data_IF_018873108921
#
_entry.id   IF_018873108921
#
_cell.length_a   1.000
_cell.length_b   1.000
_cell.length_c   1.000
_cell.angle_alpha   90.00
_cell.angle_beta   90.00
_cell.angle_gamma   90.00
#
_symmetry.space_group_name_H-M   'P 1'
#
loop_
_entity.id
_entity.type
_entity.pdbx_description
1 polymer ?
#
# COMPACT_ATOMS: atom_id res chain seq x y z
N UNK A 1 27.25 24.97 -12.10
CA UNK A 1 27.06 23.37 -12.22
C UNK A 1 27.34 22.90 -11.03
N UNK A 2 26.60 22.97 -10.04
CA UNK A 2 26.49 21.93 -8.61
C UNK A 2 25.39 22.10 -7.92
N UNK A 3 24.84 20.33 -8.08
CA UNK A 3 23.65 20.45 -7.81
C UNK A 3 24.08 19.53 -5.89
N UNK A 4 23.39 20.39 -4.77
CA UNK A 4 23.53 20.24 -3.67
C UNK A 4 22.60 18.79 -3.55
N UNK A 5 23.59 18.10 -3.23
CA UNK A 5 22.89 16.59 -2.60
C UNK A 5 22.59 17.24 -0.70
N UNK A 6 21.70 17.09 -0.54
CA UNK A 6 20.87 17.53 0.64
C UNK A 6 20.75 15.69 1.95
N UNK A 7 22.11 15.32 1.97
CA UNK A 7 21.60 14.27 3.18
C UNK A 7 20.66 14.77 4.66
N UNK A 8 20.34 14.40 4.79
CA UNK A 8 19.19 14.34 5.85
C UNK A 8 19.42 15.17 7.00
N UNK A 9 18.43 15.99 6.49
CA UNK A 9 18.65 17.43 7.88
C UNK A 9 17.36 16.87 8.83
N UNK A 10 16.96 16.82 9.82
CA UNK A 10 16.04 16.50 10.63
C UNK A 10 15.14 17.97 10.31
N UNK A 11 13.91 17.65 10.37
CA UNK A 11 13.03 18.63 9.59
C UNK A 11 12.35 19.05 10.66
N UNK A 12 13.33 19.56 12.03
CA UNK A 12 12.60 19.58 13.16
C UNK A 12 11.37 20.61 13.56
N UNK A 13 10.68 20.88 12.51
CA UNK A 13 9.15 21.70 12.60
C UNK A 13 8.14 21.20 12.66
N UNK A 14 8.18 19.70 12.41
CA UNK A 14 7.21 18.73 12.19
C UNK A 14 6.51 18.26 13.98
N UNK A 15 8.14 18.29 14.52
CA UNK A 15 7.85 17.24 16.02
C UNK A 15 6.88 17.74 17.10
N UNK A 16 7.24 19.62 17.07
CA UNK A 16 6.52 19.88 17.53
C UNK A 16 5.04 20.48 18.08
N UNK A 17 4.57 19.94 16.49
CA UNK A 17 3.20 20.40 15.94
C UNK A 17 2.67 18.97 16.27
N UNK A 18 3.35 17.72 16.62
CA UNK A 18 2.62 16.19 16.81
C UNK A 18 2.62 16.49 18.59
N UNK A 19 3.31 17.15 19.02
CA UNK A 19 3.23 17.04 20.35
C UNK A 19 1.94 17.93 20.67
N UNK A 20 1.71 18.90 20.13
CA UNK A 20 0.48 20.10 20.08
C UNK A 20 -1.21 19.11 20.14
N UNK A 21 -1.24 18.39 18.93
CA UNK A 21 -2.50 18.00 19.25
C UNK A 21 -2.29 16.33 19.94
N UNK A 22 -1.08 15.80 20.43
CA UNK A 22 -1.02 14.45 21.25
C UNK A 22 -1.57 14.77 22.73
N UNK A 23 -1.49 16.28 22.86
CA UNK A 23 -2.39 16.91 24.00
C UNK A 23 -3.78 17.00 24.26
N UNK A 24 -4.28 16.33 23.03
CA UNK A 24 -6.29 16.51 23.36
C UNK A 24 -6.63 17.67 23.42
N UNK A 25 -5.53 19.15 23.09
CA UNK A 25 -6.05 20.26 22.98
C UNK A 25 -6.83 20.62 21.60
N UNK A 26 -8.61 19.95 21.37
CA UNK A 26 -9.12 20.42 20.44
C UNK A 26 -10.26 21.34 21.05
N UNK A 27 -10.21 22.62 20.16
CA UNK A 27 -11.48 23.31 20.78
C UNK A 27 -12.57 22.44 19.87
N UNK A 28 -13.80 23.00 20.21
CA UNK A 28 -15.08 22.92 20.05
C UNK A 28 -15.77 23.35 18.20
N UNK A 29 -14.43 24.99 18.41
CA UNK A 29 -14.66 25.59 16.96
C UNK A 29 -14.00 24.19 15.78
N UNK A 30 -12.66 23.72 16.07
CA UNK A 30 -12.23 23.28 15.49
C UNK A 30 -12.93 22.01 15.24
N UNK A 31 -13.56 21.29 16.18
CA UNK A 31 -14.51 20.13 15.86
C UNK A 31 -16.02 20.75 14.14
N UNK A 32 -16.36 21.23 14.62
CA UNK A 32 -17.60 21.78 13.89
C UNK A 32 -16.79 21.84 12.64
N UNK A 33 -15.91 22.66 12.38
CA UNK A 33 -14.98 22.97 11.10
C UNK A 33 -14.76 21.87 10.33
N UNK A 34 -14.12 21.12 11.02
CA UNK A 34 -13.35 19.86 10.43
C UNK A 34 -14.78 18.52 10.26
N UNK A 35 -15.86 18.62 10.84
CA UNK A 35 -16.77 17.80 10.46
C UNK A 35 -17.33 18.04 8.97
N UNK A 36 -17.69 19.74 8.87
CA UNK A 36 -18.39 20.54 7.62
C UNK A 36 -17.41 20.52 6.32
N UNK A 37 -16.22 20.42 6.87
CA UNK A 37 -15.50 20.27 5.93
C UNK A 37 -14.30 19.20 5.11
N UNK A 38 -14.77 18.30 5.92
CA UNK A 38 -13.63 17.01 5.87
C UNK A 38 -14.68 15.81 5.61
N UNK A 39 -15.52 15.38 7.00
CA UNK A 39 -16.60 14.48 6.92
C UNK A 39 -17.89 14.61 6.38
N UNK A 40 -19.09 15.35 6.16
CA UNK A 40 -20.09 16.29 5.49
C UNK A 40 -19.10 15.79 3.92
N UNK A 41 -18.61 16.11 3.44
CA UNK A 41 -17.60 16.03 2.10
C UNK A 41 -17.08 14.94 1.85
N UNK A 42 -16.62 14.52 2.59
CA UNK A 42 -16.45 12.81 2.22
C UNK A 42 -17.72 11.66 1.89
N UNK A 43 -18.79 11.96 2.98
CA UNK A 43 -19.41 11.40 3.17
C UNK A 43 -20.85 11.55 1.45
N UNK A 44 -20.44 12.61 1.48
CA UNK A 44 -21.61 12.85 0.05
C UNK A 44 -20.56 12.16 -1.00
N UNK A 45 -19.16 12.36 -1.24
CA UNK A 45 -18.64 11.90 -1.94
C UNK A 45 -19.11 10.22 -2.32
N UNK A 46 -18.91 9.38 -1.16
CA UNK A 46 -18.86 7.95 -0.67
C UNK A 46 -20.50 7.73 -1.46
N UNK A 47 -21.32 8.59 -1.49
CA UNK A 47 -22.85 8.78 -1.75
C UNK A 47 -22.64 8.63 -3.53
N UNK A 48 -22.12 10.04 -3.61
CA UNK A 48 -22.09 9.56 -5.15
C UNK A 48 -20.93 8.64 -5.97
N UNK A 49 -20.13 8.14 -5.66
CA UNK A 49 -19.70 7.29 -5.87
C UNK A 49 -20.14 5.85 -6.00
N UNK A 50 -21.03 5.38 -5.22
CA UNK A 50 -21.97 4.42 -4.95
C UNK A 50 -22.87 4.45 -5.78
N UNK A 51 -23.70 5.63 -6.02
CA UNK A 51 -25.06 5.51 -6.51
C UNK A 51 -25.01 5.78 -7.94
N UNK A 52 -23.55 5.31 -8.79
CA UNK A 52 -23.04 5.34 -9.95
C UNK A 52 -23.62 3.57 -10.24
N UNK A 53 -24.99 3.06 -10.00
CA UNK A 53 -25.30 1.75 -10.34
C UNK A 53 -25.21 1.89 -12.10
N UNK A 54 -24.34 0.62 -12.15
CA UNK A 54 -23.79 0.57 -13.72
C UNK A 54 -23.20 -0.99 -14.27
N UNK A 55 -24.27 -1.79 -15.10
CA UNK A 55 -24.21 -2.93 -15.13
C UNK A 55 -22.65 -3.20 -15.96
N UNK A 56 -21.76 -4.30 -15.02
CA UNK A 56 -20.77 -5.24 -15.38
C UNK A 56 -20.74 -6.50 -16.61
N UNK A 57 -21.72 -6.15 -17.89
CA UNK A 57 -21.28 -7.09 -18.80
C UNK A 57 -20.32 -7.24 -19.51
N UNK A 58 -19.42 -8.65 -18.61
CA UNK A 58 -17.80 -8.65 -18.95
C UNK A 58 -18.14 -9.05 -20.44
N UNK A 59 -17.86 -8.86 -21.13
CA UNK A 59 -17.81 -9.69 -22.36
C UNK A 59 -16.06 -9.83 -22.84
N UNK A 60 -15.48 -11.11 -22.66
CA UNK A 60 -14.32 -11.61 -23.04
C UNK A 60 -14.14 -11.97 -24.49
N UNK A 61 -13.67 -11.43 -25.10
CA UNK A 61 -13.36 -11.80 -26.40
C UNK A 61 -11.94 -11.75 -26.88
N UNK A 62 -11.28 -13.04 -26.73
CA UNK A 62 -10.51 -13.33 -27.79
C UNK A 62 -9.43 -14.49 -27.16
N UNK A 63 -9.99 -15.29 -27.22
CA UNK A 63 -9.69 -16.85 -26.64
C UNK A 63 -8.87 -18.30 -27.22
N UNK A 64 -8.22 -17.86 -28.12
CA UNK A 64 -7.51 -18.98 -28.73
C UNK A 64 -5.92 -19.10 -28.80
N UNK A 65 -5.46 -17.76 -29.23
CA UNK A 65 -3.94 -17.78 -29.41
C UNK A 65 -3.51 -17.21 -27.93
N UNK A 66 -4.30 -16.51 -27.13
CA UNK A 66 -4.29 -16.00 -25.59
C UNK A 66 -3.74 -17.29 -24.36
N UNK A 67 -4.59 -18.39 -25.11
CA UNK A 67 -4.59 -19.34 -24.11
C UNK A 67 -2.96 -20.39 -23.95
N UNK A 68 -2.50 -20.24 -24.92
CA UNK A 68 -1.11 -21.01 -25.48
C UNK A 68 -0.04 -20.10 -24.69
N UNK A 69 -0.15 -18.61 -24.40
CA UNK A 69 0.61 -17.98 -23.92
C UNK A 69 1.04 -17.62 -22.69
N UNK A 70 -0.57 -17.83 -22.08
CA UNK A 70 -1.27 -17.50 -21.02
C UNK A 70 -0.92 -18.78 -20.00
N UNK A 71 -0.89 -20.05 -20.13
CA UNK A 71 -0.85 -21.01 -19.78
C UNK A 71 0.81 -21.23 -18.93
N UNK A 72 1.66 -21.18 -20.57
CA UNK A 72 3.16 -21.54 -20.42
C UNK A 72 3.55 -20.56 -19.36
N UNK A 73 3.39 -19.33 -19.38
CA UNK A 73 3.56 -17.98 -18.55
C UNK A 73 3.20 -18.36 -16.99
N UNK A 74 1.97 -19.10 -16.68
CA UNK A 74 1.39 -19.11 -15.36
C UNK A 74 2.60 -20.70 -14.83
N UNK A 75 3.07 -21.98 -15.71
CA UNK A 75 4.00 -22.50 -15.48
C UNK A 75 5.44 -22.17 -15.11
N UNK A 76 5.14 -21.28 -16.15
CA UNK A 76 6.40 -20.63 -15.17
C UNK A 76 6.85 -19.58 -13.90
N UNK A 77 5.53 -18.91 -13.31
CA UNK A 77 5.38 -18.38 -12.37
C UNK A 77 5.71 -19.54 -11.74
N UNK A 78 4.80 -20.56 -11.55
CA UNK A 78 4.76 -21.68 -10.31
C UNK A 78 6.02 -22.61 -10.06
N UNK A 79 6.58 -22.49 -11.30
CA UNK A 79 8.07 -23.23 -11.39
C UNK A 79 8.73 -22.01 -10.41
N UNK A 80 8.83 -20.66 -10.49
CA UNK A 80 9.52 -19.74 -10.07
C UNK A 80 8.84 -19.92 -8.37
N UNK A 81 7.67 -19.67 -8.16
CA UNK A 81 6.88 -19.92 -7.05
C UNK A 81 7.50 -20.87 -6.10
N UNK A 82 7.95 -22.42 -6.46
CA UNK A 82 7.80 -23.64 -6.08
C UNK A 82 9.37 -23.65 -5.88
N UNK A 83 10.20 -22.64 -6.56
CA UNK A 83 12.06 -22.36 -6.00
C UNK A 83 12.15 -21.34 -5.35
N UNK A 84 10.88 -20.54 -4.74
CA UNK A 84 10.74 -20.09 -3.68
C UNK A 84 10.33 -20.68 -2.64
N UNK A 85 9.43 -21.88 -2.76
CA UNK A 85 8.85 -22.65 -1.70
C UNK A 85 10.30 -23.83 -1.28
N UNK A 86 10.96 -24.03 -1.99
CA UNK A 86 11.66 -25.11 -1.82
C UNK A 86 13.15 -24.53 -1.13
N UNK A 87 13.53 -23.01 -1.26
CA UNK A 87 14.46 -22.19 -0.59
C UNK A 87 13.98 -20.34 -0.04
N UNK A 88 13.12 -20.79 0.42
CA UNK A 88 11.99 -19.40 1.24
C UNK A 88 13.39 -18.34 2.06
N UNK A 89 14.48 -18.75 2.03
CA UNK A 89 15.47 -17.90 2.97
C UNK A 89 15.32 -16.84 2.36
N UNK A 90 14.91 -15.19 2.37
CA UNK A 90 14.92 -13.73 2.23
C UNK A 90 14.59 -13.15 3.55
N UNK A 91 15.35 -12.07 3.37
CA UNK A 91 15.41 -10.79 4.28
C UNK A 91 14.90 -9.59 3.98
N UNK A 92 13.59 -9.65 4.14
CA UNK A 92 13.24 -8.46 3.74
C UNK A 92 13.46 -6.81 4.43
N UNK A 93 14.70 -6.21 3.21
CA UNK A 93 15.05 -5.03 3.78
C UNK A 93 13.88 -3.81 3.68
N UNK A 94 14.24 -2.97 4.60
CA UNK A 94 13.26 -1.30 4.64
C UNK A 94 13.46 -0.94 3.38
N UNK A 95 12.13 -0.68 3.01
CA UNK A 95 12.00 0.41 1.63
C UNK A 95 12.94 1.55 1.51
N UNK A 96 13.97 1.86 0.41
CA UNK A 96 14.27 3.29 0.48
C UNK A 96 13.33 3.90 -0.05
N UNK A 97 13.22 4.99 1.30
CA UNK A 97 12.44 6.40 0.62
C UNK A 97 12.69 7.32 0.93
N UNK A 98 12.64 8.01 -0.47
CA UNK A 98 12.69 9.44 -1.07
C UNK A 98 12.17 10.69 -1.21
N UNK A 99 11.95 11.71 -0.42
CA UNK A 99 11.15 12.84 -0.15
C UNK A 99 11.62 13.96 -0.78
N UNK A 100 10.97 14.63 -1.55
CA UNK A 100 11.67 15.96 -2.41
C UNK A 100 10.43 16.94 -1.97
N UNK A 101 10.31 17.96 -1.82
CA UNK A 101 9.13 18.77 -1.66
C UNK A 101 10.12 20.34 -2.42
N UNK A 102 8.69 20.64 -3.45
CA UNK A 102 8.88 22.04 -4.16
C UNK A 102 7.66 22.55 -3.53
N UNK A 103 8.38 24.29 -3.04
CA UNK A 103 6.73 24.88 -2.80
C UNK A 103 6.47 25.04 -1.42
N UNK A 104 6.91 23.76 -0.86
CA UNK A 104 5.96 23.16 0.65
C UNK A 104 4.90 22.50 0.85
N UNK A 105 4.01 22.39 -0.24
CA UNK A 105 2.76 21.19 -0.27
C UNK A 105 3.11 21.06 -1.58
N UNK A 106 3.60 20.79 -2.89
CA UNK A 106 4.24 19.56 -4.07
C UNK A 106 5.40 18.82 -3.03
N UNK A 107 5.13 17.21 -3.42
CA UNK A 107 6.03 15.94 -2.81
C UNK A 107 5.93 15.34 -4.31
N UNK A 108 7.18 14.94 -4.10
CA UNK A 108 7.89 13.96 -4.84
C UNK A 108 8.16 13.14 -4.04
N UNK A 109 7.29 11.80 -4.33
CA UNK A 109 7.94 10.40 -3.01
C UNK A 109 8.35 9.24 -4.29
N UNK A 110 9.70 8.82 -3.51
CA UNK A 110 10.42 7.93 -4.48
C UNK A 110 10.47 7.27 -3.60
N UNK A 111 10.00 5.80 -3.88
CA UNK A 111 9.92 4.41 -3.35
C UNK A 111 10.86 3.20 -3.85
N UNK A 112 11.65 2.49 -3.39
CA UNK A 112 12.45 1.48 -4.09
C UNK A 112 12.49 0.32 -3.47
N UNK A 113 12.01 -0.86 -3.30
CA UNK A 113 11.84 -1.69 -2.80
C UNK A 113 12.46 -3.40 -3.36
N UNK A 114 13.10 -4.28 -2.49
CA UNK A 114 13.54 -5.24 -2.92
C UNK A 114 12.19 -6.14 -2.21
N UNK A 115 11.73 -7.22 -3.60
CA UNK A 115 10.62 -8.09 -2.93
C UNK A 115 10.78 -9.57 -3.44
N UNK A 116 11.21 -10.78 -2.34
CA UNK A 116 11.57 -11.83 -2.69
C UNK A 116 10.19 -12.67 -2.89
N UNK A 117 9.64 -12.30 -4.45
CA UNK A 117 8.71 -12.65 -5.18
C UNK A 117 8.98 -12.76 -6.57
N UNK A 118 9.09 -13.62 -7.53
CA UNK A 118 9.04 -12.96 -9.11
C UNK A 118 7.99 -11.98 -9.29
N UNK A 119 8.16 -11.23 -10.41
CA UNK A 119 7.86 -9.54 -10.80
C UNK A 119 6.48 -9.94 -11.23
N UNK A 120 6.16 -11.32 -11.82
CA UNK A 120 4.31 -11.16 -12.52
C UNK A 120 3.64 -11.48 -11.48
N UNK A 121 4.45 -11.95 -10.39
CA UNK A 121 3.26 -12.22 -9.28
C UNK A 121 2.86 -11.03 -8.32
N UNK A 122 3.92 -9.99 -8.23
CA UNK A 122 4.50 -8.84 -7.37
C UNK A 122 3.04 -8.02 -7.86
N UNK A 123 3.54 -7.68 -9.71
CA UNK A 123 2.96 -7.63 -10.49
C UNK A 123 0.76 -7.54 -10.61
N UNK A 124 0.50 -8.85 -10.53
CA UNK A 124 -0.61 -9.31 -10.09
C UNK A 124 -1.57 -9.27 -8.51
N UNK A 125 -0.26 -9.07 -7.63
CA UNK A 125 -0.59 -8.56 -6.26
C UNK A 125 -1.19 -7.40 -6.51
N UNK A 126 -0.59 -6.30 -7.41
CA UNK A 126 -0.60 -4.58 -7.37
C UNK A 126 -1.97 -4.50 -8.06
N UNK A 127 -2.30 -5.22 -9.18
CA UNK A 127 -3.12 -5.44 -10.11
C UNK A 127 -4.38 -6.25 -9.75
N UNK A 128 -4.50 -6.87 -8.65
CA UNK A 128 -5.56 -7.60 -8.37
C UNK A 128 -7.21 -6.99 -8.24
N UNK A 129 -7.93 -7.24 -8.85
CA UNK A 129 -9.28 -6.33 -8.67
C UNK A 129 -9.89 -6.49 -7.36
N UNK A 130 -9.36 -7.23 -6.59
CA UNK A 130 -10.25 -7.57 -5.21
C UNK A 130 -8.20 -7.75 -4.02
N UNK A 131 -7.59 -6.51 -4.46
CA UNK A 131 -6.59 -6.03 -4.13
C UNK A 131 -6.43 -5.30 -2.52
N UNK A 132 -7.39 -5.24 -1.91
CA UNK A 132 -7.95 -4.94 -0.35
C UNK A 132 -7.67 -6.16 0.19
N UNK A 133 -7.26 -7.27 -0.46
CA UNK A 133 -7.14 -8.53 0.64
C UNK A 133 -5.79 -8.94 0.88
N UNK A 134 -4.88 -7.74 0.17
CA UNK A 134 -3.36 -7.77 -0.14
C UNK A 134 -3.01 -6.38 1.01
N UNK A 135 -3.68 -5.15 0.45
CA UNK A 135 -3.27 -3.83 0.92
C UNK A 135 -4.54 -3.50 2.60
N UNK A 136 -3.96 -3.44 3.94
CA UNK A 136 -4.75 -3.18 4.67
C UNK A 136 -5.37 -1.72 4.49
N UNK A 137 -4.84 -0.62 3.56
CA UNK A 137 -4.93 0.22 3.89
C UNK A 137 -5.99 0.95 2.46
N UNK A 138 -6.72 -0.49 2.34
CA UNK A 138 -8.05 -0.75 0.99
C UNK A 138 -8.82 -1.28 1.70
N UNK A 139 -9.80 -0.53 1.97
CA UNK A 139 -10.63 -0.90 2.68
C UNK A 139 -12.40 -1.64 1.79
N UNK A 140 -12.32 -1.06 1.16
CA UNK A 140 -13.36 -1.41 -0.17
C UNK A 140 -12.94 -1.34 -1.84
N UNK A 141 -13.02 -2.14 -2.83
CA UNK A 141 -12.60 -2.06 -3.71
C UNK A 141 -14.77 -1.79 -4.59
N UNK A 142 -14.56 -0.82 -4.76
CA UNK A 142 -16.02 0.06 -4.71
C UNK A 142 -16.56 -0.52 -6.44
N UNK A 143 -15.38 -0.17 -7.07
CA UNK A 143 -15.71 -0.55 -8.52
C UNK A 143 -14.49 -0.53 -9.02
N UNK A 144 -14.12 -1.30 -10.53
CA UNK A 144 -13.02 -1.57 -11.80
C UNK A 144 -13.53 -1.87 -12.55
N UNK A 145 -13.58 -0.07 -13.67
CA UNK A 145 -13.92 -0.47 -15.12
C UNK A 145 -13.38 -0.27 -15.58
N UNK A 146 -13.01 -1.49 -16.85
CA UNK A 146 -11.64 -1.61 -17.73
C UNK A 146 -12.74 -0.53 -19.15
N UNK A 147 -11.74 0.77 -19.52
CA UNK A 147 -12.28 1.51 -19.88
C UNK A 147 -11.69 1.29 -21.40
N UNK A 148 -10.28 0.40 -21.39
CA UNK A 148 -9.50 0.30 -22.76
C UNK A 148 -9.49 -1.18 -22.28
N UNK A 149 -8.87 -1.62 -23.55
CA UNK A 149 -7.76 -2.79 -23.05
C UNK A 149 -7.51 -3.35 -24.95
N UNK A 150 -6.14 -3.42 -24.68
CA UNK A 150 -5.19 -3.38 -26.01
C UNK A 150 -3.92 -4.13 -26.06
N UNK A 151 -4.38 -5.82 -25.71
CA UNK A 151 -3.99 -6.92 -25.78
C UNK A 151 -3.08 -6.72 -23.95
N UNK A 152 -2.00 -6.56 -23.98
CA UNK A 152 -0.93 -6.45 -22.80
C UNK A 152 -1.66 -5.34 -21.84
N UNK A 153 -1.86 -3.89 -22.52
CA UNK A 153 -2.17 -2.61 -21.70
C UNK A 153 -3.63 -2.52 -21.85
N UNK A 154 -3.94 -1.68 -20.37
CA UNK A 154 -5.31 -1.31 -20.01
C UNK A 154 -5.57 -0.44 -18.97
N UNK A 155 -6.34 0.65 -19.57
CA UNK A 155 -6.48 1.97 -18.69
C UNK A 155 -8.10 1.41 -18.21
N UNK A 156 -8.15 1.89 -17.01
CA UNK A 156 -8.71 1.21 -15.75
C UNK A 156 -9.60 1.99 -15.20
N UNK A 157 -10.53 2.42 -14.67
CA UNK A 157 -11.11 3.58 -13.39
C UNK A 157 -11.58 2.23 -12.48
N UNK A 158 -10.94 3.17 -11.39
CA UNK A 158 -10.73 2.74 -10.20
C UNK A 158 -11.26 3.52 -9.26
N UNK A 159 -12.74 2.51 -8.29
CA UNK A 159 -12.93 3.66 -7.46
C UNK A 159 -12.56 2.89 -5.89
N UNK A 160 -12.26 3.31 -5.51
CA UNK A 160 -11.93 2.84 -4.15
C UNK A 160 -12.23 3.52 -2.52
N UNK A 161 -12.49 2.96 -1.71
CA UNK A 161 -12.69 3.30 -0.17
C UNK A 161 -11.32 3.00 0.51
N UNK A 162 -9.98 3.78 0.90
CA UNK A 162 -8.90 3.81 1.49
C UNK A 162 -9.02 4.24 2.66
N UNK A 163 -8.23 3.59 3.77
CA UNK A 163 -8.29 3.84 5.58
C UNK A 163 -7.39 5.13 5.52
N UNK A 164 -8.30 5.97 6.13
CA UNK A 164 -7.78 7.07 6.53
C UNK A 164 -7.39 7.32 8.24
N UNK A 165 -6.45 8.03 8.82
CA UNK A 165 -6.30 7.96 10.02
C UNK A 165 -6.08 9.48 10.55
N UNK A 166 -7.27 10.56 10.72
CA UNK A 166 -6.42 11.70 10.80
C UNK A 166 -6.82 12.19 12.48
N UNK A 167 -5.81 12.00 13.09
CA UNK A 167 -5.78 12.53 14.72
C UNK A 167 -6.35 11.85 15.49
N UNK A 168 -7.49 11.82 15.97
CA UNK A 168 -8.09 10.55 16.94
C UNK A 168 -9.39 10.12 16.14
N UNK A 169 -9.33 10.72 14.66
CA UNK A 169 -10.59 9.97 14.03
C UNK A 169 -9.85 8.82 13.00
N UNK A 170 -10.55 7.69 12.85
CA UNK A 170 -10.24 6.74 11.99
C UNK A 170 -11.72 6.87 11.15
N UNK A 171 -11.74 6.41 9.46
CA UNK A 171 -12.50 6.77 8.60
C UNK A 171 -12.25 5.92 7.28
N UNK A 172 -12.76 6.12 6.23
CA UNK A 172 -12.51 5.57 4.99
C UNK A 172 -12.35 7.36 4.44
N UNK A 173 -11.44 7.41 3.01
CA UNK A 173 -11.24 8.34 1.94
C UNK A 173 -11.83 7.74 0.99
N UNK A 174 -12.71 8.25 0.17
CA UNK A 174 -13.13 7.82 -1.40
C UNK A 174 -11.22 7.84 -2.24
N UNK A 175 -11.56 7.12 -3.11
CA UNK A 175 -10.08 7.30 -4.43
C UNK A 175 -10.74 7.26 -5.33
N UNK A 176 -10.58 7.68 -6.36
CA UNK A 176 -11.48 7.92 -7.62
C UNK A 176 -9.92 8.08 -9.19
N UNK A 177 -9.27 7.34 -9.17
CA UNK A 177 -8.23 6.91 -10.44
C UNK A 177 -8.78 6.52 -11.57
N UNK A 178 -8.05 7.11 -12.53
CA UNK A 178 -7.55 6.48 -13.99
C UNK A 178 -6.06 5.76 -13.74
N UNK A 179 -6.10 4.31 -13.97
CA UNK A 179 -5.14 3.42 -13.88
C UNK A 179 -4.76 2.96 -15.54
N UNK A 180 -3.30 3.06 -15.73
CA UNK A 180 -2.94 2.63 -17.16
C UNK A 180 -1.74 1.34 -16.35
N UNK A 181 -2.43 0.32 -17.17
CA UNK A 181 -1.94 -0.46 -16.86
C UNK A 181 -1.06 -1.37 -18.08
N UNK A 182 0.48 -2.21 -17.67
CA UNK A 182 0.75 -2.68 -18.89
C UNK A 182 1.86 -3.55 -18.17
N UNK A 183 1.24 -4.92 -18.63
CA UNK A 183 1.59 -6.22 -18.08
C UNK A 183 2.81 -6.70 -18.48
N UNK A 184 2.95 -6.30 -20.33
CA UNK A 184 4.18 -6.38 -21.27
C UNK A 184 5.25 -6.04 -19.83
N UNK A 185 5.45 -4.80 -19.73
CA UNK A 185 6.75 -4.49 -18.83
C UNK A 185 6.55 -4.09 -17.58
N UNK A 186 5.74 -5.08 -17.05
CA UNK A 186 4.95 -4.83 -15.46
C UNK A 186 4.73 -3.00 -14.56
N UNK A 187 4.48 -2.47 -15.59
CA UNK A 187 4.48 -0.68 -15.03
C UNK A 187 2.84 -0.70 -14.45
N UNK A 188 2.76 0.23 -13.89
CA UNK A 188 1.36 0.94 -13.86
C UNK A 188 1.59 1.95 -13.67
N UNK A 189 0.46 3.39 -14.58
CA UNK A 189 0.27 4.54 -14.06
C UNK A 189 -0.58 5.21 -13.70
N UNK A 190 -0.97 5.97 -12.75
CA UNK A 190 -2.41 6.68 -12.29
C UNK A 190 -2.45 7.80 -11.76
N UNK A 191 -3.57 7.95 -12.50
CA UNK A 191 -3.77 9.76 -12.00
C UNK A 191 -4.75 9.91 -11.38
N UNK A 192 -5.10 10.36 -10.27
CA UNK A 192 -6.27 11.11 -9.81
C UNK A 192 -7.23 11.47 -11.06
N UNK A 193 -9.08 11.50 -11.04
CA UNK A 193 -9.84 11.72 -11.82
C UNK A 193 -10.36 12.65 -11.07
N UNK A 194 -10.31 12.81 -9.78
CA UNK A 194 -10.96 13.28 -8.58
C UNK A 194 -11.13 12.98 -7.23
N UNK A 195 -10.27 13.60 -6.80
CA UNK A 195 -10.01 13.58 -4.82
C UNK A 195 -10.36 14.77 -4.46
N UNK A 196 -10.79 14.83 -2.91
CA UNK A 196 -11.70 15.91 -2.31
C UNK A 196 -9.95 16.98 -1.91
N UNK A 197 -8.90 15.76 -1.21
CA UNK A 197 -7.70 16.43 -0.56
C UNK A 197 -6.71 16.90 -1.11
N UNK A 198 -6.40 16.32 -2.48
CA UNK A 198 -5.60 16.20 -3.40
C UNK A 198 -5.54 17.17 -4.51
N UNK A 199 -5.01 17.88 -4.72
CA UNK A 199 -4.82 18.68 -5.69
C UNK A 199 -4.50 18.24 -7.17
N UNK A 200 -3.12 17.36 -6.44
CA UNK A 200 -2.61 16.69 -7.58
C UNK A 200 -2.04 15.21 -6.25
N UNK A 201 -2.67 13.92 -7.26
CA UNK A 201 -2.11 12.97 -7.03
C UNK A 201 -2.24 12.17 -7.70
N UNK A 202 -0.80 11.43 -8.71
CA UNK A 202 -0.55 10.68 -9.58
C UNK A 202 0.21 10.09 -9.71
N UNK A 203 0.83 9.06 -10.09
CA UNK A 203 2.00 8.01 -9.37
C UNK A 203 2.44 7.22 -11.01
N UNK A 204 3.14 6.60 -11.03
CA UNK A 204 3.93 4.99 -11.16
C UNK A 204 4.62 4.36 -10.64
N UNK A 205 4.20 3.46 -11.00
CA UNK A 205 4.94 1.91 -10.22
C UNK A 205 5.56 0.98 -11.65
N UNK A 206 6.62 0.04 -10.79
CA UNK A 206 7.30 -0.64 -12.20
C UNK A 206 7.99 -1.42 -11.22
N UNK A 207 8.24 -2.55 -11.62
CA UNK A 207 8.54 -4.06 -10.87
C UNK A 207 9.45 -4.31 -12.17
N UNK A 208 10.45 -5.02 -11.67
CA UNK A 208 11.93 -5.59 -12.29
C UNK A 208 12.43 -6.63 -11.70
N UNK A 209 12.94 -7.68 -12.75
CA UNK A 209 13.51 -8.97 -12.21
C UNK A 209 14.54 -9.01 -11.49
N UNK A 210 14.64 -9.31 -10.36
CA UNK A 210 16.37 -9.04 -9.56
C UNK A 210 16.63 -10.47 -9.36
N UNK A 211 17.61 -10.68 -9.62
CA UNK A 211 18.36 -12.46 -10.09
C UNK A 211 19.10 -12.46 -8.36
N UNK A 212 18.61 -13.69 -8.33
CA UNK A 212 19.01 -13.73 -6.40
C UNK A 212 20.16 -14.07 -5.91
N UNK A 213 20.01 -15.38 -6.76
CA UNK A 213 21.18 -16.90 -6.74
C UNK A 213 22.54 -17.00 -7.74
N UNK A 214 23.18 -15.55 -8.27
CA UNK A 214 23.27 -15.12 -9.31
C UNK A 214 24.76 -15.94 -8.96
N UNK A 215 25.51 -16.67 -7.76
CA UNK A 215 26.37 -17.36 -7.27
C UNK A 215 26.24 -19.27 -8.06
N UNK A 216 24.97 -18.78 -9.22
CA UNK A 216 24.91 -20.03 -10.13
C UNK A 216 25.60 -20.17 -11.47
N UNK A 217 25.69 -18.64 -11.53
CA UNK A 217 26.19 -18.31 -12.75
C UNK A 217 27.61 -18.04 -12.74
N UNK A 218 28.96 -18.95 -12.35
CA UNK A 218 29.92 -18.94 -12.23
C UNK A 218 30.72 -18.19 -12.72
N UNK A 219 29.93 -18.04 -14.50
CA UNK A 219 31.18 -17.16 -15.58
C UNK A 219 30.65 -15.86 -15.73
N UNK A 220 30.07 -15.25 -15.56
CA UNK A 220 28.78 -13.95 -15.76
C UNK A 220 27.58 -13.85 -15.42
N UNK A 221 27.97 -12.11 -14.97
CA UNK A 221 27.12 -11.60 -14.81
C UNK A 221 25.40 -11.81 -15.53
N UNK A 222 24.68 -12.37 -15.00
CA UNK A 222 23.26 -12.72 -16.04
C UNK A 222 22.75 -10.88 -16.29
N UNK A 223 22.33 -10.84 -17.31
CA UNK A 223 21.88 -9.57 -18.22
C UNK A 223 20.49 -9.14 -18.28
N UNK A 224 19.80 -10.91 -18.53
CA UNK A 224 18.50 -11.01 -19.24
C UNK A 224 17.87 -12.18 -18.16
N UNK A 225 16.32 -12.50 -18.33
CA UNK A 225 15.92 -13.32 -17.64
C UNK A 225 16.39 -15.02 -18.58
N UNK A 226 16.42 -14.53 -19.59
CA UNK A 226 16.92 -15.68 -20.11
C UNK A 226 18.18 -16.18 -20.24
N UNK A 227 19.12 -15.15 -20.13
CA UNK A 227 20.36 -15.68 -19.64
C UNK A 227 20.91 -16.29 -18.17
N UNK A 228 19.74 -15.45 -17.50
CA UNK A 228 19.63 -15.62 -16.75
C UNK A 228 19.23 -17.49 -16.02
N UNK A 229 18.11 -17.79 -16.56
CA UNK A 229 17.52 -18.70 -16.48
C UNK A 229 18.66 -20.03 -17.18
N UNK A 230 19.20 -19.88 -18.46
CA UNK A 230 20.37 -21.01 -19.57
C UNK A 230 21.59 -20.72 -17.71
N UNK A 231 21.65 -19.94 -17.19
CA UNK A 231 22.93 -19.91 -16.23
C UNK A 231 22.72 -20.66 -14.68
N UNK A 232 21.58 -20.32 -14.45
CA UNK A 232 21.37 -21.01 -13.08
C UNK A 232 20.64 -22.92 -13.46
N UNK A 233 20.70 -23.12 -14.90
CA UNK A 233 19.91 -23.99 -15.24
C UNK A 233 18.59 -24.32 -14.79
N UNK A 234 17.55 -23.27 -14.76
CA UNK A 234 16.13 -22.83 -14.32
C UNK A 234 16.26 -22.74 -12.55
N UNK A 235 17.22 -22.93 -12.16
CA UNK A 235 17.14 -23.34 -10.60
C UNK A 235 16.98 -21.68 -9.65
N UNK A 236 17.40 -20.86 -10.22
CA UNK A 236 17.24 -19.92 -9.51
C UNK A 236 16.66 -19.11 -9.04
N UNK A 237 16.20 -18.56 -8.15
CA UNK A 237 15.14 -17.57 -7.95
C UNK A 237 15.64 -16.00 -8.66
N UNK A 238 14.13 -15.99 -8.73
CA UNK A 238 13.83 -14.32 -9.44
C UNK A 238 13.17 -13.78 -8.38
N UNK A 239 13.52 -12.72 -8.04
CA UNK A 239 12.85 -11.61 -6.85
C UNK A 239 12.36 -10.65 -7.77
N UNK A 240 11.96 -9.32 -6.95
CA UNK A 240 11.41 -8.23 -7.71
C UNK A 240 12.35 -6.91 -7.07
N UNK A 241 12.54 -6.11 -8.26
CA UNK A 241 12.59 -4.64 -7.52
C UNK A 241 11.63 -4.06 -8.05
N UNK A 242 10.79 -3.56 -6.92
CA UNK A 242 9.62 -2.35 -6.90
C UNK A 242 10.05 -0.66 -6.65
N UNK A 243 9.92 -0.10 -7.99
CA UNK A 243 10.37 1.37 -8.08
C UNK A 243 8.84 2.10 -7.65
N UNK A 244 8.64 2.95 -7.15
CA UNK A 244 7.25 3.49 -7.36
C UNK A 244 7.70 5.34 -6.63
N UNK A 245 7.02 6.16 -7.87
CA UNK A 245 7.02 7.13 -8.16
C UNK A 245 5.88 8.07 -8.31
N UNK A 246 5.54 8.91 -6.91
CA UNK A 246 4.29 9.66 -6.68
C UNK A 246 4.30 10.74 -6.64
N UNK A 247 3.32 11.81 -7.19
CA UNK A 247 3.71 13.32 -6.85
C UNK A 247 2.52 13.52 -6.33
N UNK A 248 2.39 14.25 -5.50
CA UNK A 248 1.33 14.64 -4.54
C UNK A 248 0.92 16.09 -4.35
N UNK A 249 0.15 16.56 -3.81
CA UNK A 249 -0.15 17.65 -3.16
C UNK A 249 -1.37 18.62 -2.78
N UNK A 250 -1.57 18.25 -1.43
CA UNK A 250 -2.87 18.58 -0.54
C UNK A 250 -3.32 20.04 -1.29
N UNK A 251 -4.88 19.89 -0.97
CA UNK A 251 -5.61 21.04 -1.83
C UNK A 251 -5.62 22.21 -0.34
N UNK A 252 -4.95 23.11 -1.12
CA UNK A 252 -4.19 24.27 -0.23
C UNK A 252 -5.52 24.79 0.19
N UNK A 253 -6.84 25.27 -0.42
CA UNK A 253 -7.48 25.80 -0.21
C UNK A 253 -9.02 24.94 1.14
N UNK A 254 -8.82 23.57 1.00
CA UNK A 254 -9.41 22.10 2.09
C UNK A 254 -8.43 22.08 2.97
N UNK A 255 -7.45 22.42 2.76
CA UNK A 255 -6.90 21.92 3.77
C UNK A 255 -5.13 22.83 4.03
N UNK A 256 -5.28 24.09 4.61
CA UNK A 256 -4.70 24.66 5.30
C UNK A 256 -3.76 24.60 6.10
N UNK A 257 -2.47 24.84 6.30
CA UNK A 257 -1.55 24.46 7.48
C UNK A 257 -2.06 24.74 8.68
N UNK A 258 -1.73 23.50 9.59
CA UNK A 258 -0.85 22.57 9.48
C UNK A 258 -1.75 21.26 8.91
N UNK A 259 -3.00 21.07 8.16
CA UNK A 259 -3.94 20.23 8.09
C UNK A 259 -2.98 19.85 6.58
N UNK A 260 -2.52 20.22 5.69
CA UNK A 260 -1.24 20.11 4.31
C UNK A 260 -0.27 19.16 4.82
N UNK A 261 0.35 19.67 6.25
CA UNK A 261 1.54 18.85 6.76
C UNK A 261 1.46 17.46 7.11
N UNK A 262 0.30 17.79 7.95
CA UNK A 262 -0.34 16.10 8.15
C UNK A 262 -0.79 15.08 7.26
N UNK A 263 -1.59 15.56 5.95
CA UNK A 263 -1.76 14.96 4.86
C UNK A 263 -0.64 14.33 4.00
N UNK A 264 0.45 15.24 4.21
CA UNK A 264 1.74 14.58 3.36
C UNK A 264 2.29 13.30 4.55
N UNK A 265 2.18 13.59 5.88
CA UNK A 265 2.76 12.86 6.81
C UNK A 265 2.00 11.57 6.57
N UNK A 266 0.78 11.40 6.42
CA UNK A 266 0.08 10.11 6.34
C UNK A 266 0.99 9.62 5.00
N UNK A 267 0.41 10.51 3.61
CA UNK A 267 0.24 10.07 2.48
C UNK A 267 1.84 9.14 1.64
N UNK A 268 2.67 9.50 2.85
CA UNK A 268 4.01 8.88 2.79
C UNK A 268 4.20 7.79 3.77
N UNK A 269 3.38 7.63 5.16
CA UNK A 269 3.00 6.26 5.69
C UNK A 269 2.48 5.46 5.57
N UNK A 270 1.40 6.27 4.64
CA UNK A 270 0.13 5.17 4.03
C UNK A 270 1.45 4.45 2.80
N UNK A 271 1.73 4.75 1.86
CA UNK A 271 2.60 3.95 0.93
C UNK A 271 3.62 3.51 1.52
N UNK A 272 4.01 3.73 2.74
CA UNK A 272 5.42 2.69 3.33
C UNK A 272 4.78 1.50 3.84
N UNK A 273 3.15 1.86 4.55
CA UNK A 273 2.49 0.48 5.11
C UNK A 273 2.06 -0.27 3.76
N UNK A 274 1.83 0.23 2.22
CA UNK A 274 1.47 -0.68 1.39
C UNK A 274 2.60 -1.88 1.15
N UNK A 275 3.73 -1.38 1.32
CA UNK A 275 5.08 -1.87 0.63
C UNK A 275 5.39 -2.80 2.02
N UNK A 276 5.05 -2.73 2.86
CA UNK A 276 5.36 -3.26 4.25
C UNK A 276 4.07 -4.52 4.09
N UNK A 277 2.99 -4.16 3.87
CA UNK A 277 1.61 -5.43 3.42
C UNK A 277 2.41 -6.36 2.46
N UNK A 278 2.91 -6.05 1.43
CA UNK A 278 3.46 -6.69 0.31
C UNK A 278 4.57 -7.59 0.76
N UNK A 279 5.71 -7.14 1.33
CA UNK A 279 6.49 -7.64 2.11
C UNK A 279 5.99 -9.02 3.14
N UNK A 280 4.39 -8.71 3.56
CA UNK A 280 4.19 -9.74 4.66
C UNK A 280 3.39 -10.52 3.63
N UNK A 281 2.33 -10.37 2.16
CA UNK A 281 2.17 -11.12 1.53
C UNK A 281 3.15 -12.23 0.79
N UNK A 282 4.43 -11.34 0.39
CA UNK A 282 5.03 -11.71 -0.17
C UNK A 282 6.08 -13.33 0.65
N UNK A 283 5.99 -12.77 1.92
CA UNK A 283 6.77 -13.85 2.88
C UNK A 283 5.71 -15.25 3.74
N UNK A 284 4.61 -14.40 3.32
CA UNK A 284 3.07 -15.62 3.52
C UNK A 284 3.04 -16.36 2.18
N UNK A 285 3.58 -15.97 0.87
CA UNK A 285 3.43 -16.99 -0.43
C UNK A 285 4.43 -17.37 -0.34
N UNK A 286 5.96 -17.50 0.11
CA UNK A 286 6.94 -18.11 -0.20
C UNK A 286 7.05 -19.15 0.99
N UNK A 287 6.19 -19.02 2.38
CA UNK A 287 6.51 -20.05 3.11
C UNK A 287 5.81 -21.41 3.06
N UNK A 288 5.07 -21.39 1.80
CA UNK A 288 4.54 -22.81 1.65
C UNK A 288 3.23 -23.16 2.53
N UNK A 289 2.66 -22.42 3.61
CA UNK A 289 1.42 -22.23 3.91
C UNK A 289 0.31 -21.67 2.86
N UNK A 290 0.39 -23.00 1.98
CA UNK A 290 -0.90 -22.66 0.81
C UNK A 290 -2.34 -22.61 1.72
N UNK A 291 -2.57 -21.13 1.48
CA UNK A 291 -4.00 -20.39 1.48
C UNK A 291 -4.61 -20.97 0.27
N UNK A 292 -5.27 -22.15 0.06
CA UNK A 292 -6.31 -22.52 -1.14
C UNK A 292 -7.30 -20.84 -1.09
N UNK A 293 -7.77 -20.95 -2.27
CA UNK A 293 -9.19 -19.93 -2.28
C UNK A 293 -9.96 -20.22 -1.13
N UNK A 294 -9.28 -19.39 0.48
CA UNK A 294 -10.18 -19.04 1.31
C UNK A 294 -11.59 -18.30 1.09
N UNK A 295 -13.00 -19.07 0.46
CA UNK A 295 -13.92 -18.10 -0.01
C UNK A 295 -14.21 -17.62 1.83
N UNK A 296 -14.08 -16.37 1.94
CA UNK A 296 -15.28 -16.20 3.24
C UNK A 296 -14.95 -16.11 4.73
N UNK A 297 -14.21 -15.81 5.24
CA UNK A 297 -14.15 -16.32 6.63
C UNK A 297 -13.91 -14.35 7.96
N UNK A 298 -15.60 -14.23 7.40
CA UNK A 298 -15.77 -12.69 8.17
C UNK A 298 -15.56 -12.70 9.90
N UNK A 299 -15.28 -13.80 10.20
CA UNK A 299 -15.96 -13.99 11.67
C UNK A 299 -14.66 -14.71 12.94
N UNK A 300 -13.21 -14.51 12.32
CA UNK A 300 -11.97 -14.76 13.00
C UNK A 300 -11.38 -13.16 13.56
N UNK A 301 -11.77 -12.14 13.30
CA UNK A 301 -11.40 -11.08 13.36
C UNK A 301 -12.22 -10.39 14.91
N UNK A 302 -13.47 -10.52 15.08
CA UNK A 302 -14.21 -10.30 15.83
C UNK A 302 -13.72 -10.88 17.27
N UNK A 303 -13.61 -11.75 17.48
CA UNK A 303 -13.01 -12.79 18.58
C UNK A 303 -11.34 -12.20 18.62
N UNK A 304 -10.66 -12.09 17.96
CA UNK A 304 -9.36 -11.89 18.29
C UNK A 304 -9.56 -10.53 18.89
N UNK A 305 -9.65 -9.35 18.08
CA UNK A 305 -9.77 -8.02 18.37
C UNK A 305 -10.39 -8.22 19.86
N UNK A 306 -11.99 -8.76 20.47
CA UNK A 306 -12.49 -8.79 21.42
C UNK A 306 -11.50 -8.80 22.51
N UNK A 307 -10.93 -10.11 22.89
CA UNK A 307 -9.65 -10.69 23.45
C UNK A 307 -8.43 -9.31 23.46
N UNK A 308 -8.21 -9.09 22.62
CA UNK A 308 -7.12 -8.14 22.32
C UNK A 308 -7.25 -6.83 23.41
N UNK A 309 -8.76 -6.45 23.54
CA UNK A 309 -9.33 -5.32 24.15
C UNK A 309 -10.04 -5.39 25.46
N UNK A 310 -9.91 -6.70 25.83
CA UNK A 310 -10.47 -7.55 27.05
C UNK A 310 -9.32 -7.53 28.07
N UNK A 311 -7.95 -8.08 27.59
CA UNK A 311 -6.75 -8.21 27.91
C UNK A 311 -6.29 -6.57 28.18
N UNK A 312 -6.59 -5.65 27.12
CA UNK A 312 -5.93 -4.12 27.88
C UNK A 312 -7.04 -3.60 28.90
N UNK A 313 -8.61 -3.96 28.76
CA UNK A 313 -9.14 -3.53 29.71
C UNK A 313 -8.25 -4.17 31.34
N UNK A 314 -8.30 -5.13 30.84
CA UNK A 314 -7.78 -6.08 32.46
C UNK A 314 -6.38 -5.60 33.12
N UNK A 315 -5.62 -5.02 32.10
CA UNK A 315 -4.49 -4.32 32.43
C UNK A 315 -4.58 -3.04 33.16
N UNK A 316 -5.56 -2.38 32.45
CA UNK A 316 -5.64 -1.02 33.06
C UNK A 316 -6.60 -1.04 34.46
N UNK A 317 -7.30 -1.92 34.61
CA UNK A 317 -8.11 -2.21 36.27
C UNK A 317 -7.45 -3.30 37.05
N UNK A 318 -6.19 -3.62 36.17
CA UNK A 318 -4.73 -4.54 37.66
C UNK A 318 -4.20 -2.91 37.74
N UNK A 319 -3.88 -2.19 37.01
CA UNK A 319 -3.12 -0.82 37.08
C UNK A 319 -3.20 0.23 38.16
N UNK A 320 -4.87 0.35 38.04
CA UNK A 320 -5.59 1.04 39.22
C UNK A 320 -5.76 0.50 40.29
N UNK A 321 -5.87 -1.15 40.54
CA UNK A 321 -5.53 -2.07 42.15
C UNK A 321 -4.75 -1.75 42.75
N UNK A 322 -3.16 -1.11 42.44
CA UNK A 322 -1.91 -1.61 42.53
C UNK A 322 -2.18 0.15 42.86
N UNK A 323 -2.53 1.17 42.24
CA UNK A 323 -1.87 1.93 42.99
C UNK A 323 -2.83 2.88 43.87
N UNK A 324 -4.29 2.08 44.15
CA UNK A 324 -4.81 2.23 45.07
C UNK A 324 -4.22 1.34 46.10
N UNK A 325 -3.61 0.52 46.50
CA UNK A 325 -2.90 0.00 47.76
C UNK A 325 -1.87 0.70 47.94
N UNK A 326 -0.89 1.42 47.08
CA UNK A 326 0.31 2.17 47.43
C UNK A 326 -0.21 3.53 47.60
N UNK A 327 -1.34 4.19 47.79
CA UNK A 327 -2.11 5.20 48.54
C UNK A 327 -3.02 4.99 49.74
N UNK A 328 -2.97 3.67 49.96
CA UNK A 328 -3.64 3.29 51.32
C UNK A 328 -2.19 3.19 52.32
N UNK A 329 -1.15 2.39 51.78
CA UNK A 329 -0.02 2.00 52.80
C UNK A 329 1.12 3.65 52.67
N UNK A 330 0.77 4.28 52.22
CA UNK A 330 1.17 6.19 52.19
C UNK A 330 0.47 6.92 53.14
N UNK A 331 -0.55 6.21 53.58
CA UNK A 331 -1.36 6.97 54.94
C UNK A 331 -1.21 6.33 56.24
N UNK A 332 -0.26 5.30 56.40
CA UNK A 332 -0.47 4.57 57.87
C UNK A 332 1.10 4.17 58.21
N UNK A 333 1.90 5.14 58.10
CA UNK A 333 3.14 5.80 58.30
C UNK A 333 3.41 6.76 59.08
#
# INVERSE_FOLDING_TARGET
MGGSEISRSEEKSGIGFVKLFENNVVFPGFLVWMNQTIQEPIKAEFKRLRNVKELSLVKSVSKIETIYDEHRDEEKLEKQLQAWRDNPSWIDQPPKVVVKSQNGLFCHLNVEADVGLPPELVYNIFTHPDNKRYFKNIKENISRKVLISEGLKQTVEVKQAAAWKFLWWAGTCPIHLIVEENRKNLTSKYKQETTMFMKVFEGCWKVEPLFIDEHLCERSKPKSQEDYHSCSNGRGRIGSKVTMDQMFQPSALLTPPPLSWYIRGITIKTTESMIEDLFAEATRLRGGKGGGYIADQEENNVVFEKNKADDIKERWRSHRRTKRRRFTNAKTM
#
